data_IF_568187801517
#
_entry.id   IF_568187801517
#
_cell.length_a   1.000
_cell.length_b   1.000
_cell.length_c   1.000
_cell.angle_alpha   90.00
_cell.angle_beta   90.00
_cell.angle_gamma   90.00
#
_symmetry.space_group_name_H-M   'P 1'
#
loop_
_entity.id
_entity.type
_entity.pdbx_description
1 polymer ?
#
# COMPACT_ATOMS: atom_id res chain seq x y z
N UNK A 1 -5.65 -39.04 -3.35
CA UNK A 1 -5.58 -37.70 -3.91
C UNK A 1 -5.20 -36.86 -3.32
N UNK A 2 -4.00 -36.70 -4.03
CA UNK A 2 -2.79 -36.04 -3.87
C UNK A 2 -2.94 -34.53 -4.00
N UNK A 3 -3.14 -33.21 -2.96
CA UNK A 3 -2.80 -31.82 -3.07
C UNK A 3 -1.76 -31.46 -3.85
N UNK A 4 -1.79 -30.96 -4.72
CA UNK A 4 -1.10 -30.05 -5.53
C UNK A 4 -0.62 -28.17 -5.10
N UNK A 5 0.82 -29.02 -5.10
CA UNK A 5 1.57 -27.51 -4.15
C UNK A 5 1.12 -26.38 -5.24
N UNK A 6 -0.11 -25.44 -5.19
CA UNK A 6 -0.68 -24.56 -5.62
C UNK A 6 -1.80 -23.86 -4.85
N UNK A 7 -2.57 -24.81 -4.30
CA UNK A 7 -3.46 -24.66 -3.35
C UNK A 7 -3.40 -23.11 -2.43
N UNK A 8 -3.01 -22.09 -2.75
CA UNK A 8 -2.94 -21.68 -0.99
C UNK A 8 -4.85 -20.82 -1.27
N UNK A 9 -5.09 -21.04 -0.09
CA UNK A 9 -6.60 -20.52 -0.04
C UNK A 9 -6.56 -19.15 -0.41
N UNK A 10 -8.10 -18.53 -1.04
CA UNK A 10 -7.85 -17.11 -1.59
C UNK A 10 -7.47 -15.85 -0.48
N UNK A 11 -6.40 -15.35 -0.58
CA UNK A 11 -5.90 -14.44 0.42
C UNK A 11 -7.12 -13.22 0.36
N UNK A 12 -7.68 -14.04 1.49
CA UNK A 12 -9.15 -12.82 1.69
C UNK A 12 -8.94 -11.43 2.81
N UNK A 13 -8.67 -10.22 0.83
CA UNK A 13 -8.37 -9.29 1.50
C UNK A 13 -9.40 -8.48 2.34
N UNK A 14 -9.50 -8.00 3.83
CA UNK A 14 -10.37 -7.58 4.67
C UNK A 14 -10.11 -6.18 5.06
N UNK A 15 -9.02 -5.47 4.81
CA UNK A 15 -8.80 -3.84 5.05
C UNK A 15 -7.41 -3.31 4.12
N UNK A 16 -8.34 -2.32 3.30
CA UNK A 16 -8.03 -1.66 1.95
C UNK A 16 -7.44 -0.27 3.07
N UNK A 17 -6.56 0.22 2.25
CA UNK A 17 -6.16 1.61 2.75
C UNK A 17 -5.73 2.42 1.56
N UNK A 18 -6.50 3.14 1.24
CA UNK A 18 -6.40 4.44 0.33
C UNK A 18 -5.64 6.14 1.11
N UNK A 19 -4.55 6.13 0.22
CA UNK A 19 -4.19 7.53 0.12
C UNK A 19 -4.38 8.36 -0.87
N UNK A 20 -4.63 9.70 -0.49
CA UNK A 20 -4.77 10.63 -1.74
C UNK A 20 -3.29 11.37 -1.08
N UNK A 21 -2.95 12.42 -2.54
CA UNK A 21 -1.98 12.97 -2.10
C UNK A 21 -1.53 13.97 -3.47
N UNK A 22 -1.47 15.02 -2.60
CA UNK A 22 -0.98 16.29 -4.27
C UNK A 22 0.27 16.99 -3.63
N UNK A 23 1.77 17.21 -3.91
CA UNK A 23 2.97 17.50 -4.21
C UNK A 23 3.24 17.83 -2.96
N UNK A 24 3.23 16.26 -1.57
CA UNK A 24 3.05 16.29 -0.38
C UNK A 24 4.48 14.88 -0.26
N UNK A 25 5.65 14.88 -0.89
CA UNK A 25 6.73 13.85 -0.57
C UNK A 25 6.67 13.71 0.57
N UNK A 26 7.58 14.75 1.67
CA UNK A 26 7.00 14.42 3.26
C UNK A 26 5.75 13.97 3.85
N UNK A 27 4.95 14.54 3.59
CA UNK A 27 4.19 13.83 4.46
C UNK A 27 3.62 12.21 3.66
N UNK A 28 3.97 11.94 2.75
CA UNK A 28 3.81 10.45 1.79
C UNK A 28 4.24 9.42 2.53
N UNK A 29 6.04 10.11 2.40
CA UNK A 29 6.83 8.83 3.50
C UNK A 29 6.18 8.43 5.02
N UNK A 30 5.61 9.95 5.59
CA UNK A 30 5.28 9.45 6.55
C UNK A 30 4.32 8.44 6.99
N UNK A 31 3.06 8.85 6.35
CA UNK A 31 2.23 7.78 6.14
C UNK A 31 2.52 6.29 5.96
N UNK A 32 3.28 6.35 5.19
CA UNK A 32 3.65 4.46 4.26
C UNK A 32 4.39 4.50 5.32
N UNK A 33 5.58 4.96 6.15
CA UNK A 33 6.14 4.94 7.11
C UNK A 33 5.65 3.94 8.59
N UNK A 34 4.42 4.88 8.98
CA UNK A 34 3.21 4.50 9.89
C UNK A 34 2.76 3.08 9.75
N UNK A 35 2.28 3.34 8.69
CA UNK A 35 1.24 1.81 8.02
C UNK A 35 2.30 0.84 8.08
N UNK A 36 3.64 0.83 7.68
CA UNK A 36 4.34 -0.30 7.76
C UNK A 36 5.02 -0.97 9.30
N UNK A 37 4.49 0.63 10.40
CA UNK A 37 4.23 0.20 11.99
C UNK A 37 3.47 -0.62 12.57
N UNK A 38 2.15 -0.94 11.44
CA UNK A 38 1.39 -1.08 12.13
C UNK A 38 1.32 -2.67 12.76
N UNK A 39 0.30 -3.20 14.06
CA UNK A 39 0.33 -4.20 14.84
C UNK A 39 -0.30 -5.25 13.80
N UNK A 40 -1.12 -4.61 12.85
CA UNK A 40 -2.03 -5.50 12.14
C UNK A 40 -1.57 -4.59 11.13
N UNK A 41 -1.04 -5.22 9.69
CA UNK A 41 -0.64 -4.59 8.19
C UNK A 41 -2.11 -4.53 7.40
N UNK A 42 -2.03 -3.72 6.55
CA UNK A 42 -3.65 -3.05 5.50
C UNK A 42 -3.08 -4.68 4.14
N UNK A 43 -3.82 -5.28 3.67
CA UNK A 43 -3.97 -6.15 3.05
C UNK A 43 -3.43 -5.91 1.47
N UNK A 44 -3.83 -4.29 1.33
CA UNK A 44 -3.69 -3.73 0.52
C UNK A 44 -3.13 -2.08 1.20
N UNK A 45 -2.33 -1.19 0.11
CA UNK A 45 -2.30 0.24 0.31
C UNK A 45 -2.02 0.37 -1.37
N UNK A 46 -3.30 1.62 -1.25
CA UNK A 46 -3.40 2.21 -3.08
C UNK A 46 -3.28 3.92 -2.75
N UNK A 47 -2.37 4.32 -3.41
CA UNK A 47 -1.91 5.54 -3.44
C UNK A 47 -2.34 6.21 -4.73
N UNK A 48 -3.48 7.51 -4.48
CA UNK A 48 -4.28 7.75 -5.44
C UNK A 48 -3.69 9.62 -5.72
N UNK A 49 -2.41 9.56 -6.51
CA UNK A 49 -2.03 10.75 -7.06
C UNK A 49 -2.64 11.40 -7.54
N UNK A 50 -2.70 13.08 -7.32
CA UNK A 50 -3.95 14.12 -7.99
C UNK A 50 -2.66 14.80 -8.72
N UNK A 51 -1.57 13.99 -9.79
CA UNK A 51 -1.20 15.26 -10.73
C UNK A 51 0.13 15.54 -9.87
N UNK A 52 0.48 15.11 -9.17
CA UNK A 52 1.50 15.70 -8.72
C UNK A 52 3.26 15.64 -9.57
N UNK A 53 4.22 17.13 -9.08
CA UNK A 53 5.37 16.57 -9.34
C UNK A 53 6.25 15.23 -8.92
N UNK A 54 7.14 14.95 -9.93
CA UNK A 54 8.43 13.89 -9.85
C UNK A 54 8.67 13.56 -8.28
N UNK A 55 8.75 14.22 -7.32
CA UNK A 55 9.58 14.57 -6.02
C UNK A 55 8.64 14.10 -5.57
N UNK A 56 7.21 13.47 -5.78
CA UNK A 56 6.27 12.98 -4.80
C UNK A 56 6.16 11.25 -5.47
N UNK A 57 6.31 11.40 -6.93
CA UNK A 57 6.18 10.09 -7.54
C UNK A 57 7.08 9.28 -6.73
N UNK A 58 8.88 9.62 -6.97
CA UNK A 58 9.63 9.10 -6.43
C UNK A 58 9.51 8.70 -5.21
N UNK A 59 8.82 8.79 -4.21
CA UNK A 59 8.48 8.36 -3.03
C UNK A 59 7.54 6.82 -3.01
N UNK A 60 7.15 6.52 -3.68
CA UNK A 60 6.90 5.09 -4.26
C UNK A 60 7.16 4.48 -5.46
N UNK A 61 8.16 4.71 -5.75
CA UNK A 61 9.01 3.73 -6.42
C UNK A 61 10.08 2.64 -6.13
#
# INVERSE_FOLDING_TARGET
>A
MTNLPGDSEPHRLTTSVLITTYNRPDTLIKVLEALCRQTRPADEIIVADDGSGQETLDMIR
#
